data_IF_780295454566
#
_entry.id   IF_780295454566
#
_cell.length_a   1.000
_cell.length_b   1.000
_cell.length_c   1.000
_cell.angle_alpha   90.00
_cell.angle_beta   90.00
_cell.angle_gamma   90.00
#
_symmetry.space_group_name_H-M   'P 1'
#
loop_
_entity.id
_entity.type
_entity.pdbx_description
1 polymer ?
#
# COMPACT_ATOMS: atom_id res chain seq x y z
N UNK A 1 62.26 37.06 7.31
CA UNK A 1 61.85 35.41 7.86
C UNK A 1 60.59 35.55 8.61
N UNK A 2 59.82 34.37 7.07
CA UNK A 2 58.45 33.71 7.76
C UNK A 2 57.06 34.26 7.54
N UNK A 3 56.47 34.57 6.88
CA UNK A 3 55.37 33.59 6.91
C UNK A 3 54.24 33.82 8.60
N UNK A 4 52.85 33.65 7.97
CA UNK A 4 51.98 33.35 7.23
C UNK A 4 50.16 34.17 7.74
N UNK A 5 49.39 34.15 6.75
CA UNK A 5 48.44 33.92 6.59
C UNK A 5 47.48 34.80 7.58
N UNK A 6 45.80 34.20 7.13
CA UNK A 6 45.47 33.74 6.27
C UNK A 6 43.39 34.76 6.19
N UNK A 7 42.94 34.66 5.13
CA UNK A 7 41.35 34.60 5.01
C UNK A 7 40.44 35.28 5.81
N UNK A 8 40.09 36.08 4.89
CA UNK A 8 38.84 36.48 4.96
C UNK A 8 37.47 35.14 5.02
N UNK A 9 36.44 35.70 6.02
CA UNK A 9 34.68 34.77 6.25
C UNK A 9 34.57 35.04 5.15
N UNK A 10 34.80 34.03 4.23
CA UNK A 10 33.66 33.79 2.88
C UNK A 10 32.06 33.10 3.67
N UNK A 11 31.31 33.88 3.43
CA UNK A 11 29.91 33.93 3.58
C UNK A 11 29.11 32.33 2.31
N UNK A 12 28.80 31.31 3.37
CA UNK A 12 28.46 30.31 2.36
C UNK A 12 26.83 29.77 2.51
N UNK A 13 26.36 30.65 1.93
CA UNK A 13 24.72 30.64 1.44
C UNK A 13 24.31 29.50 1.28
N UNK A 14 23.59 29.18 2.17
CA UNK A 14 22.57 27.80 2.20
C UNK A 14 22.09 27.79 1.03
N UNK A 15 22.46 26.54 0.36
CA UNK A 15 21.54 25.86 -0.36
C UNK A 15 20.32 25.26 -0.49
N UNK A 16 19.23 26.17 -1.45
CA UNK A 16 18.10 25.46 -1.31
C UNK A 16 17.41 24.33 -1.76
N UNK A 17 17.28 23.19 -1.28
CA UNK A 17 17.25 21.57 -1.66
C UNK A 17 15.80 22.47 -2.16
N UNK A 18 15.63 22.64 -3.62
CA UNK A 18 14.40 22.35 -4.92
C UNK A 18 14.36 20.99 -5.11
N UNK A 19 13.41 20.45 -4.19
CA UNK A 19 12.74 19.00 -4.39
C UNK A 19 11.61 19.57 -4.74
N UNK A 20 11.20 18.95 -5.83
CA UNK A 20 10.23 19.11 -6.96
C UNK A 20 9.02 18.49 -6.39
N UNK A 21 8.18 19.40 -5.57
CA UNK A 21 6.87 19.34 -4.67
C UNK A 21 6.01 18.22 -5.80
N UNK A 22 6.05 16.92 -5.31
CA UNK A 22 4.81 15.86 -6.00
C UNK A 22 3.57 16.72 -6.20
N UNK A 23 3.54 17.40 -7.44
CA UNK A 23 1.76 17.52 -7.89
C UNK A 23 0.65 16.71 -7.66
N UNK A 24 -0.31 17.35 -7.33
CA UNK A 24 -1.57 17.19 -7.34
C UNK A 24 -1.67 16.10 -6.01
N UNK A 25 -1.46 16.10 -4.92
CA UNK A 25 -2.15 15.70 -4.03
C UNK A 25 -3.07 16.04 -3.70
N UNK A 26 -4.51 15.21 -3.87
CA UNK A 26 -5.43 15.44 -3.07
C UNK A 26 -5.69 16.63 -2.10
N UNK A 27 -6.97 18.17 -2.65
CA UNK A 27 -6.39 18.94 -1.48
C UNK A 27 -7.60 18.73 -0.33
N UNK A 28 -8.56 17.23 -0.66
CA UNK A 28 -9.48 17.17 0.18
C UNK A 28 -9.20 16.25 1.59
N UNK A 29 -8.20 16.20 2.00
CA UNK A 29 -7.68 15.24 3.15
C UNK A 29 -7.68 15.56 4.29
N UNK A 30 -8.75 15.71 5.54
CA UNK A 30 -8.64 16.47 6.45
C UNK A 30 -9.59 16.15 7.50
N UNK A 31 -9.84 14.94 7.66
CA UNK A 31 -10.35 14.45 9.44
C UNK A 31 -10.06 13.15 10.18
N UNK A 32 -9.76 13.08 11.49
CA UNK A 32 -9.16 12.43 12.71
C UNK A 32 -7.85 11.83 11.42
N UNK A 33 -6.76 11.99 12.57
CA UNK A 33 -4.99 11.47 12.12
C UNK A 33 -4.84 10.11 12.78
N UNK A 34 -4.34 9.55 11.78
CA UNK A 34 -3.58 8.02 12.26
C UNK A 34 -2.30 8.33 12.17
N UNK A 35 -1.28 8.74 13.84
CA UNK A 35 -0.17 9.16 13.76
C UNK A 35 0.79 8.41 13.80
N UNK A 36 1.96 8.34 12.85
CA UNK A 36 2.92 7.44 12.44
C UNK A 36 2.95 6.70 13.69
N UNK A 37 3.47 7.13 15.17
CA UNK A 37 3.30 6.43 16.25
C UNK A 37 2.43 5.60 16.35
N UNK A 38 1.38 5.65 16.18
CA UNK A 38 -0.06 4.62 16.56
C UNK A 38 0.19 3.77 15.32
N UNK A 39 1.03 3.96 14.52
CA UNK A 39 1.01 2.76 13.29
C UNK A 39 2.37 2.01 13.45
N UNK A 40 2.98 2.28 13.37
CA UNK A 40 4.15 1.45 13.95
C UNK A 40 4.84 1.03 15.53
N UNK A 41 3.84 1.58 16.22
CA UNK A 41 3.58 0.88 17.70
C UNK A 41 2.54 0.41 18.12
N UNK A 42 1.37 0.51 17.34
CA UNK A 42 0.01 0.03 17.65
C UNK A 42 -0.14 -0.94 16.51
N UNK A 43 0.01 -0.77 15.47
CA UNK A 43 -0.42 -1.49 13.64
C UNK A 43 0.15 -2.47 13.74
N UNK A 44 2.10 -1.96 13.37
CA UNK A 44 2.51 -2.51 13.00
C UNK A 44 3.55 -3.08 13.86
N UNK A 45 3.03 -2.99 15.50
CA UNK A 45 4.37 -3.48 16.30
C UNK A 45 4.42 -5.13 16.18
N UNK A 46 3.96 -5.73 15.79
CA UNK A 46 4.18 -7.42 15.34
C UNK A 46 3.70 -7.25 13.67
N UNK A 47 4.34 -8.50 12.97
CA UNK A 47 3.31 -9.40 11.53
C UNK A 47 2.42 -9.06 12.12
N UNK A 48 1.89 -10.27 13.17
CA UNK A 48 0.50 -10.80 13.44
C UNK A 48 -0.24 -9.45 13.67
N UNK A 49 0.17 -8.49 14.28
CA UNK A 49 -1.20 -6.91 14.79
C UNK A 49 -1.16 -6.42 13.21
N UNK A 50 -0.30 -6.64 12.13
CA UNK A 50 -0.32 -5.74 11.20
C UNK A 50 -1.28 -6.71 10.30
N UNK A 51 -1.00 -8.19 10.19
CA UNK A 51 -1.63 -8.80 9.19
C UNK A 51 -3.51 -8.67 9.84
N UNK A 52 -3.58 -8.83 11.04
CA UNK A 52 -4.65 -8.69 11.91
C UNK A 52 -5.68 -7.24 11.51
N UNK A 53 -4.58 -6.38 11.94
CA UNK A 53 -5.67 -4.90 10.74
C UNK A 53 -5.95 -5.12 9.76
N UNK A 54 -5.29 -5.48 9.04
CA UNK A 54 -5.05 -5.36 7.28
C UNK A 54 -6.02 -6.39 7.21
N UNK A 55 -6.61 -7.46 8.02
CA UNK A 55 -7.66 -7.98 7.76
C UNK A 55 -8.67 -8.02 8.43
N UNK A 56 -9.13 -7.38 9.25
CA UNK A 56 -9.98 -6.46 9.57
C UNK A 56 -10.39 -5.39 8.82
N UNK A 57 -9.59 -4.63 7.90
CA UNK A 57 -9.34 -3.66 6.82
C UNK A 57 -10.15 -4.40 5.69
N UNK A 58 -10.14 -5.67 5.34
CA UNK A 58 -11.18 -6.42 4.05
C UNK A 58 -9.46 -6.23 3.17
N UNK A 59 -8.03 -6.42 3.88
CA UNK A 59 -7.45 -5.87 2.31
C UNK A 59 -6.70 -7.21 1.85
N UNK A 60 -6.42 -8.05 3.09
CA UNK A 60 -6.20 -9.15 2.49
C UNK A 60 -7.49 -9.97 3.23
N UNK A 61 -7.38 -11.41 2.70
CA UNK A 61 -8.63 -12.53 3.64
C UNK A 61 -8.60 -12.48 4.80
N UNK A 62 -9.68 -13.08 4.92
CA UNK A 62 -9.76 -13.50 6.44
C UNK A 62 -10.02 -14.78 6.91
N UNK A 63 -10.18 -15.49 5.48
CA UNK A 63 -10.55 -16.95 5.74
C UNK A 63 -10.11 -16.86 4.55
N UNK A 64 -9.75 -19.07 4.16
CA UNK A 64 -9.08 -19.31 2.85
C UNK A 64 -9.58 -20.83 2.80
N UNK A 65 -10.15 -21.02 1.50
CA UNK A 65 -10.44 -22.72 1.59
C UNK A 65 -9.35 -23.20 0.37
N UNK A 66 -9.61 -24.54 0.53
CA UNK A 66 -8.40 -25.35 -0.23
C UNK A 66 -9.08 -25.43 -1.63
N UNK A 67 -8.06 -24.91 -2.63
CA UNK A 67 -8.90 -25.26 -3.67
C UNK A 67 -9.12 -27.20 -4.41
N UNK A 68 -8.28 -27.27 -3.46
CA UNK A 68 -8.39 -29.20 -4.02
C UNK A 68 -9.33 -29.82 -3.37
N UNK A 69 -10.12 -29.34 -2.12
CA UNK A 69 -10.74 -30.07 -0.95
C UNK A 69 -11.95 -29.31 -0.69
N UNK A 70 -11.81 -28.27 -0.80
CA UNK A 70 -12.42 -27.24 -0.21
C UNK A 70 -12.73 -26.93 1.08
N UNK A 71 -11.95 -27.70 2.11
CA UNK A 71 -11.69 -27.16 3.49
C UNK A 71 -11.04 -26.06 4.09
N UNK A 72 -11.49 -25.56 4.97
CA UNK A 72 -10.86 -24.77 5.39
C UNK A 72 -9.41 -24.78 6.20
N UNK A 73 -8.68 -23.61 5.02
CA UNK A 73 -7.54 -23.79 5.10
C UNK A 73 -6.96 -23.02 6.74
N UNK A 74 -5.63 -23.63 7.37
CA UNK A 74 -4.86 -23.00 8.35
C UNK A 74 -3.64 -21.58 8.26
N UNK A 75 -4.34 -21.10 9.38
CA UNK A 75 -2.86 -20.22 9.28
C UNK A 75 -1.84 -20.05 9.80
N UNK A 76 -0.55 -19.97 9.53
CA UNK A 76 0.37 -20.68 10.11
C UNK A 76 1.78 -19.64 9.71
N UNK A 77 2.69 -19.63 11.19
CA UNK A 77 3.45 -18.62 11.50
C UNK A 77 4.56 -19.67 9.58
N UNK A 78 5.35 -19.34 9.33
CA UNK A 78 6.52 -19.68 8.08
C UNK A 78 7.44 -18.75 7.80
N UNK A 79 8.54 -18.47 8.23
CA UNK A 79 10.04 -17.96 8.37
C UNK A 79 10.20 -17.66 7.18
N UNK A 80 10.34 -18.24 5.81
CA UNK A 80 10.45 -18.29 4.90
C UNK A 80 9.64 -17.75 3.63
N UNK A 81 8.20 -17.07 4.33
CA UNK A 81 7.09 -16.27 3.79
C UNK A 81 7.58 -15.09 3.74
N UNK A 82 7.23 -14.02 2.75
CA UNK A 82 7.54 -12.63 2.89
C UNK A 82 6.94 -11.82 4.15
N UNK A 83 5.92 -12.08 4.89
CA UNK A 83 5.06 -11.67 5.96
C UNK A 83 5.33 -12.18 7.07
N UNK A 84 5.64 -13.58 6.76
CA UNK A 84 6.12 -14.60 8.03
C UNK A 84 4.85 -15.52 8.02
N UNK A 85 3.75 -15.50 7.29
CA UNK A 85 2.23 -16.02 7.40
C UNK A 85 2.07 -16.92 5.83
N UNK A 86 1.21 -17.79 6.59
CA UNK A 86 1.04 -18.90 4.92
C UNK A 86 -0.61 -19.21 4.99
N UNK A 87 -1.11 -19.52 4.15
CA UNK A 87 -2.15 -20.66 4.68
C UNK A 87 -1.88 -21.53 3.70
N UNK A 88 -2.21 -23.04 4.60
CA UNK A 88 -1.79 -24.09 4.08
C UNK A 88 -3.32 -24.64 4.44
N UNK A 89 -3.64 -25.98 3.47
CA UNK A 89 -4.54 -27.07 3.72
C UNK A 89 -3.70 -28.31 4.90
N UNK A 90 -4.77 -29.14 5.84
CA UNK A 90 -4.27 -30.06 6.49
C UNK A 90 -4.75 -31.32 6.36
N UNK A 91 -6.04 -30.74 5.28
CA UNK A 91 -7.14 -32.60 5.01
C UNK A 91 -6.16 -32.86 3.84
N UNK A 92 -5.32 -32.40 2.90
CA UNK A 92 -4.35 -32.90 1.42
C UNK A 92 -3.98 -33.46 2.49
N UNK A 93 -3.37 -34.81 2.36
CA UNK A 93 -2.26 -35.42 2.99
C UNK A 93 -1.11 -35.20 1.81
N UNK A 94 -1.37 -35.09 0.58
CA UNK A 94 -0.04 -35.54 -0.37
C UNK A 94 -0.37 -34.22 -1.07
N UNK A 95 1.28 -33.49 -0.89
CA UNK A 95 1.26 -31.89 -1.71
C UNK A 95 0.37 -31.11 -0.99
N UNK A 96 -0.10 -30.32 0.50
CA UNK A 96 -0.81 -30.35 1.01
C UNK A 96 -0.94 -28.56 -0.08
N UNK A 97 -1.65 -27.99 -0.55
CA UNK A 97 -1.61 -26.81 -1.79
C UNK A 97 -1.72 -26.09 -0.03
N UNK A 98 -0.72 -24.56 -0.76
CA UNK A 98 -0.21 -23.48 0.28
C UNK A 98 0.10 -22.48 -0.78
N UNK A 99 -0.64 -20.96 0.00
CA UNK A 99 -0.59 -19.74 -0.63
C UNK A 99 -0.10 -18.86 0.27
N UNK A 100 0.31 -17.61 -0.44
CA UNK A 100 1.05 -16.22 0.20
C UNK A 100 -0.41 -16.09 1.54
N UNK A 101 0.06 -15.16 2.63
CA UNK A 101 -1.11 -14.42 3.34
C UNK A 101 -1.78 -13.45 2.57
N UNK A 102 -1.40 -13.44 1.22
CA UNK A 102 -1.61 -12.18 0.60
C UNK A 102 -2.92 -12.70 -0.70
N UNK A 103 -2.62 -13.89 -0.76
CA UNK A 103 -3.37 -14.65 -2.12
C UNK A 103 -4.84 -14.40 -2.17
N UNK A 104 -4.72 -13.74 -3.40
CA UNK A 104 -6.53 -13.36 -3.80
C UNK A 104 -6.75 -12.05 -2.69
N UNK A 105 -5.34 -11.34 -2.87
CA UNK A 105 -5.98 -9.54 -2.50
C UNK A 105 -5.02 -8.99 -3.72
N UNK A 106 -5.57 -7.74 -3.76
CA UNK A 106 -5.01 -6.67 -4.49
C UNK A 106 -3.25 -6.49 -4.10
N UNK A 107 -2.46 -6.90 -2.64
CA UNK A 107 -1.43 -7.36 -2.50
C UNK A 107 -0.29 -8.45 -2.70
N UNK A 108 -1.61 -9.35 -3.89
CA UNK A 108 -0.75 -10.84 -3.54
C UNK A 108 0.42 -10.23 -4.59
N UNK A 109 0.73 -9.59 -5.64
CA UNK A 109 1.83 -9.63 -6.42
C UNK A 109 2.44 -8.19 -6.02
N UNK A 110 2.77 -7.92 -4.70
CA UNK A 110 3.90 -6.77 -4.34
C UNK A 110 4.60 -7.17 -3.66
N UNK A 111 5.86 -7.02 -3.59
CA UNK A 111 7.54 -7.59 -3.08
C UNK A 111 7.62 -6.92 -2.04
N UNK A 112 6.92 -5.65 -1.64
CA UNK A 112 7.22 -5.50 -0.79
C UNK A 112 6.49 -5.58 1.08
N UNK A 113 7.49 -6.04 1.70
CA UNK A 113 6.62 -6.55 3.30
C UNK A 113 5.13 -5.60 3.19
N UNK A 114 4.30 -6.21 4.03
CA UNK A 114 2.86 -5.39 4.55
C UNK A 114 2.85 -3.96 5.15
N UNK A 115 4.18 -4.26 5.98
CA UNK A 115 4.46 -3.07 6.95
C UNK A 115 5.25 -1.63 5.76
N UNK A 116 5.92 -2.41 5.28
CA UNK A 116 6.38 -1.46 4.07
C UNK A 116 5.45 -0.55 3.60
N UNK A 117 4.68 -1.28 3.16
CA UNK A 117 3.64 -0.92 1.73
C UNK A 117 2.47 0.14 2.89
N UNK A 118 2.52 -0.42 4.34
CA UNK A 118 1.76 0.72 5.07
C UNK A 118 2.49 1.52 5.38
N UNK A 119 3.49 1.73 5.95
CA UNK A 119 4.50 3.02 6.02
C UNK A 119 4.60 3.86 4.63
N UNK A 120 5.18 2.95 3.82
CA UNK A 120 4.71 3.93 2.52
C UNK A 120 3.79 4.30 2.08
N UNK A 121 2.01 3.92 2.46
CA UNK A 121 1.58 4.18 2.32
C UNK A 121 0.68 5.70 3.25
N UNK A 122 1.09 5.82 4.53
CA UNK A 122 1.60 6.45 5.22
C UNK A 122 2.18 7.72 4.77
N UNK A 123 3.14 7.53 4.43
CA UNK A 123 3.86 8.67 4.23
C UNK A 123 3.67 9.49 2.93
N UNK A 124 3.27 8.59 1.85
CA UNK A 124 2.64 9.01 0.27
C UNK A 124 1.25 9.97 1.00
N UNK A 125 0.58 9.76 1.83
CA UNK A 125 -1.42 10.38 1.73
C UNK A 125 -0.39 11.81 2.46
N UNK A 126 0.69 11.70 3.71
CA UNK A 126 1.31 12.71 4.43
C UNK A 126 1.54 13.99 3.49
N UNK A 127 2.20 12.95 2.19
CA UNK A 127 2.63 14.07 0.85
C UNK A 127 4.59 14.29 1.78
N UNK A 128 4.91 13.26 1.86
CA UNK A 128 6.54 13.14 1.83
C UNK A 128 6.69 13.22 0.45
N UNK A 129 7.95 13.30 -0.06
CA UNK A 129 8.68 13.34 -1.31
C UNK A 129 9.38 12.18 -1.42
N UNK A 130 10.46 11.70 -2.27
CA UNK A 130 11.17 10.44 -2.55
C UNK A 130 12.16 10.88 -1.23
N UNK A 131 12.76 11.95 -1.40
CA UNK A 131 13.80 11.95 -0.54
C UNK A 131 13.23 11.57 1.00
N UNK A 132 12.44 12.24 0.87
CA UNK A 132 12.13 12.15 2.51
C UNK A 132 11.39 10.46 2.87
N UNK A 133 10.84 9.77 1.96
CA UNK A 133 10.36 8.74 2.12
C UNK A 133 11.43 7.60 2.16
N UNK A 134 12.87 7.91 1.68
CA UNK A 134 14.04 7.40 1.51
C UNK A 134 14.68 7.14 2.78
N UNK A 135 14.42 8.48 3.77
CA UNK A 135 14.88 8.28 4.92
C UNK A 135 14.32 8.00 6.08
N UNK A 136 13.16 8.42 5.70
CA UNK A 136 12.17 7.20 6.64
C UNK A 136 11.88 5.78 6.57
N UNK A 137 12.77 5.23 5.53
CA UNK A 137 12.34 3.83 4.73
C UNK A 137 13.89 3.17 4.67
N UNK A 138 13.68 2.01 4.44
CA UNK A 138 15.13 1.39 3.92
C UNK A 138 14.66 0.83 2.44
N UNK A 139 13.83 1.15 1.57
CA UNK A 139 13.32 1.43 0.27
C UNK A 139 14.09 1.87 -0.66
N UNK A 140 14.53 1.39 -1.88
CA UNK A 140 15.24 1.90 -2.63
C UNK A 140 14.61 3.00 -3.81
N UNK A 141 15.24 4.15 -3.73
CA UNK A 141 14.31 4.74 -4.73
C UNK A 141 13.84 4.45 -6.21
N UNK A 142 14.15 3.51 -7.08
CA UNK A 142 13.46 2.50 -7.96
C UNK A 142 12.07 2.29 -7.42
N UNK A 143 11.78 1.27 -6.59
CA UNK A 143 10.55 1.08 -5.92
C UNK A 143 9.74 2.21 -5.21
N UNK A 144 10.27 2.99 -4.49
CA UNK A 144 9.61 4.57 -4.04
C UNK A 144 8.95 5.03 -5.48
N UNK A 145 9.72 5.32 -6.47
CA UNK A 145 9.13 6.16 -7.92
C UNK A 145 8.27 5.22 -8.43
N UNK A 146 8.39 3.99 -8.42
CA UNK A 146 7.31 2.69 -9.08
C UNK A 146 6.29 3.04 -8.28
N UNK A 147 6.25 2.80 -6.68
CA UNK A 147 5.05 2.89 -5.91
C UNK A 147 4.15 4.07 -5.97
N UNK A 148 5.15 5.16 -6.09
CA UNK A 148 4.63 6.48 -6.13
C UNK A 148 3.92 6.80 -7.49
N UNK A 149 4.13 6.00 -8.87
CA UNK A 149 3.31 6.37 -10.09
C UNK A 149 2.42 5.38 -10.00
N UNK A 150 2.67 4.41 -9.43
CA UNK A 150 1.41 3.47 -9.33
C UNK A 150 0.27 3.95 -7.99
N UNK A 151 0.20 4.52 -7.68
CA UNK A 151 -0.37 5.31 -6.44
C UNK A 151 -1.58 6.71 -7.21
N UNK A 152 -0.52 7.04 -7.87
CA UNK A 152 -1.06 8.30 -8.43
C UNK A 152 -2.02 7.92 -9.92
N UNK A 153 -1.37 6.79 -10.62
CA UNK A 153 -2.70 6.28 -11.26
C UNK A 153 -3.47 5.62 -10.69
N UNK A 154 -3.66 4.83 -9.56
CA UNK A 154 -5.21 4.78 -9.10
C UNK A 154 -6.11 6.00 -8.69
N UNK A 155 -5.35 7.34 -8.06
CA UNK A 155 -6.12 8.19 -7.91
C UNK A 155 -6.53 8.79 -8.87
N UNK A 156 -5.99 8.68 -10.33
CA UNK A 156 -6.49 9.48 -11.47
C UNK A 156 -8.17 8.42 -11.94
N UNK A 157 -7.70 7.04 -11.93
CA UNK A 157 -8.49 6.11 -12.39
C UNK A 157 -9.63 6.24 -11.29
N UNK A 158 -9.67 6.27 -9.96
CA UNK A 158 -10.86 6.90 -9.16
C UNK A 158 -11.59 8.35 -9.49
N UNK A 159 -10.28 9.20 -9.83
CA UNK A 159 -11.60 10.86 -10.45
C UNK A 159 -12.12 10.58 -11.55
N UNK A 160 -11.68 9.49 -12.75
CA UNK A 160 -12.48 9.50 -13.69
C UNK A 160 -13.36 8.63 -13.93
N UNK A 161 -13.43 7.86 -12.78
CA UNK A 161 -14.44 7.17 -11.98
C UNK A 161 -15.69 8.29 -11.45
N UNK A 162 -15.12 8.60 -10.81
CA UNK A 162 -16.31 9.45 -9.89
C UNK A 162 -16.87 10.52 -10.75
N UNK A 163 -16.30 11.47 -11.53
CA UNK A 163 -16.16 11.68 -12.89
C UNK A 163 -18.24 11.44 -13.70
N UNK A 164 -17.09 10.24 -13.94
CA UNK A 164 -18.31 9.47 -15.03
C UNK A 164 -19.57 9.03 -14.06
N UNK A 165 -19.85 9.15 -13.23
CA UNK A 165 -20.75 8.65 -11.66
C UNK A 165 -21.08 10.14 -12.00
N UNK A 166 -20.70 11.12 -11.70
CA UNK A 166 -21.78 12.41 -11.09
C UNK A 166 -22.35 12.70 -12.74
N UNK A 167 -22.06 12.24 -13.84
CA UNK A 167 -22.25 12.71 -15.42
C UNK A 167 -23.68 11.76 -15.66
N UNK A 168 -23.18 10.69 -14.85
CA UNK A 168 -24.43 9.55 -15.43
C UNK A 168 -25.65 9.25 -14.40
N UNK A 169 -26.11 10.23 -14.04
CA UNK A 169 -27.33 10.14 -13.32
C UNK A 169 -28.69 10.36 -14.25
N UNK A 170 -28.12 9.42 -15.22
CA UNK A 170 -29.27 8.84 -15.99
C UNK A 170 -29.14 7.29 -16.39
N UNK A 171 -29.53 6.07 -16.14
CA UNK A 171 -30.02 5.32 -16.56
C UNK A 171 -28.73 3.76 -16.44
N UNK A 172 -29.22 2.74 -15.41
CA UNK A 172 -28.39 1.55 -15.23
C UNK A 172 -28.57 0.67 -16.97
N UNK A 173 -27.64 0.69 -17.64
CA UNK A 173 -26.95 -0.45 -18.33
C UNK A 173 -25.44 -0.36 -18.93
N UNK A 174 -24.91 -1.41 -18.39
CA UNK A 174 -23.77 -2.09 -19.02
C UNK A 174 -22.63 -1.31 -19.26
N UNK A 175 -21.50 -1.46 -19.09
CA UNK A 175 -20.19 -1.67 -19.45
C UNK A 175 -19.19 -2.43 -19.13
N UNK A 176 -18.97 -3.70 -20.23
CA UNK A 176 -18.02 -4.90 -19.50
C UNK A 176 -16.63 -3.90 -19.53
N UNK A 177 -15.92 -3.84 -19.05
CA UNK A 177 -14.45 -3.62 -19.21
C UNK A 177 -13.77 -5.51 -19.04
N UNK A 178 -13.20 -5.37 -20.15
CA UNK A 178 -12.19 -6.81 -20.31
C UNK A 178 -10.90 -6.00 -20.02
N UNK A 179 -10.19 -6.70 -19.08
CA UNK A 179 -8.65 -6.43 -19.07
C UNK A 179 -8.15 -7.92 -18.13
N UNK A 180 -7.86 -8.67 -18.61
CA UNK A 180 -6.79 -9.59 -17.72
C UNK A 180 -5.75 -9.17 -16.96
N UNK A 181 -6.12 -9.11 -15.81
CA UNK A 181 -5.25 -8.31 -14.88
C UNK A 181 -5.34 -9.54 -13.31
N UNK A 182 -4.74 -9.41 -12.56
CA UNK A 182 -5.71 -10.31 -11.19
C UNK A 182 -5.85 -9.36 -10.26
N UNK A 183 -5.77 -8.19 -10.84
CA UNK A 183 -6.68 -7.31 -9.83
C UNK A 183 -8.02 -7.05 -10.76
N UNK A 184 -8.32 -7.64 -11.75
CA UNK A 184 -9.55 -7.49 -12.36
C UNK A 184 -10.63 -8.89 -11.96
N UNK A 185 -9.95 -9.84 -11.32
CA UNK A 185 -10.61 -11.01 -10.74
C UNK A 185 -11.15 -10.50 -9.12
N UNK A 186 -10.02 -10.10 -8.84
CA UNK A 186 -10.96 -9.47 -7.10
C UNK A 186 -11.54 -8.07 -7.48
N UNK A 187 -11.68 -7.51 -8.14
CA UNK A 187 -12.73 -5.80 -8.61
C UNK A 187 -13.69 -6.61 -9.11
N UNK A 188 -14.12 -7.58 -9.66
CA UNK A 188 -15.45 -8.95 -10.05
C UNK A 188 -16.20 -9.36 -8.91
N UNK A 189 -15.08 -9.91 -8.00
CA UNK A 189 -15.69 -10.39 -6.55
C UNK A 189 -16.14 -9.04 -5.56
N UNK A 190 -15.10 -8.73 -5.60
CA UNK A 190 -16.15 -7.24 -4.68
C UNK A 190 -16.41 -5.84 -5.31
N UNK A 191 -17.32 -6.43 -6.28
CA UNK A 191 -18.21 -5.38 -7.20
C UNK A 191 -18.79 -3.81 -6.56
N UNK A 192 -19.02 -4.16 -5.15
CA UNK A 192 -19.44 -3.02 -4.22
C UNK A 192 -18.53 -2.25 -3.49
N UNK A 193 -17.37 -2.78 -2.90
CA UNK A 193 -16.35 -1.52 -2.66
C UNK A 193 -14.81 -2.58 -2.80
N UNK A 194 -14.66 -2.04 -3.50
CA UNK A 194 -12.95 -2.10 -3.55
C UNK A 194 -12.40 -1.75 -2.15
N UNK A 195 -12.12 -2.66 -1.48
CA UNK A 195 -11.70 -2.23 -0.05
C UNK A 195 -9.94 -2.02 -0.10
N UNK A 196 -9.33 -1.81 -0.72
CA UNK A 196 -7.90 -1.15 -1.25
C UNK A 196 -8.47 0.66 -1.29
N UNK A 197 -9.43 0.77 -1.90
CA UNK A 197 -10.11 2.01 -2.39
C UNK A 197 -10.52 2.75 -1.20
N UNK A 198 -11.35 1.99 -0.46
CA UNK A 198 -12.10 2.60 0.84
C UNK A 198 -11.08 2.05 1.86
N UNK A 199 -9.86 1.92 1.80
CA UNK A 199 -8.81 1.88 2.86
C UNK A 199 -7.85 3.29 2.53
N UNK A 200 -7.68 3.66 1.05
CA UNK A 200 -7.42 4.71 0.67
C UNK A 200 -7.90 5.74 1.11
N UNK A 201 -9.11 5.66 1.20
CA UNK A 201 -10.69 6.35 1.52
C UNK A 201 -10.84 6.42 3.12
N UNK A 202 -10.10 5.17 3.89
CA UNK A 202 -10.42 5.33 5.06
C UNK A 202 -9.17 5.67 6.15
N UNK A 203 -8.28 5.90 5.14
CA UNK A 203 -6.83 6.01 5.27
C UNK A 203 -7.13 7.65 5.45
N UNK A 204 -7.68 8.54 4.86
CA UNK A 204 -8.39 9.76 4.97
C UNK A 204 -9.84 9.94 5.81
N UNK A 205 -9.63 8.67 6.30
CA UNK A 205 -10.54 9.21 7.96
C UNK A 205 -9.85 8.66 9.10
N UNK A 206 -8.75 7.83 8.99
CA UNK A 206 -7.68 7.68 9.73
C UNK A 206 -6.78 8.93 10.91
#
# INVERSE_FOLDING_TARGET
MEEKGDTTATSSGRTDDGGSKWGSRNKRLVKKKMTLMHLLKVICSSQQTCIEWLKSKCLIPKVMFCPNCSHRMKFEAQESALDGFVWICKDCKVNPPQCSTRHGSWLEDKDLSLVDILLFTYLWCHGFNEARIRKETNLEPEIIRQWNQMYIEICEAIQKKDAMLEENSIDENVMKINSQSPVSAWRKKNKLKDSFLEFLKEADSL
#
